data_IF_378401255405
#
_entry.id   IF_378401255405
#
_cell.length_a   1.000
_cell.length_b   1.000
_cell.length_c   1.000
_cell.angle_alpha   90.00
_cell.angle_beta   90.00
_cell.angle_gamma   90.00
#
_symmetry.space_group_name_H-M   'P 1'
#
loop_
_entity.id
_entity.type
_entity.pdbx_description
1 polymer ?
#
# COMPACT_ATOMS: atom_id res chain seq x y z
N UNK A 1 -32.66 1.40 -5.87
CA UNK A 1 -31.78 2.06 -5.45
C UNK A 1 -31.25 1.70 -4.26
N UNK A 2 -30.17 1.33 -3.65
CA UNK A 2 -29.57 1.07 -2.44
C UNK A 2 -28.60 2.19 -2.19
N UNK A 3 -29.47 2.90 -1.01
CA UNK A 3 -28.65 3.84 -0.99
C UNK A 3 -27.22 3.81 -0.30
N UNK A 4 -26.43 4.67 -0.55
CA UNK A 4 -24.98 4.74 -0.03
C UNK A 4 -24.61 4.77 1.06
N UNK A 5 -24.09 3.64 1.56
CA UNK A 5 -23.70 3.40 3.00
C UNK A 5 -23.19 5.33 3.80
N UNK A 6 -22.82 5.87 2.97
CA UNK A 6 -22.28 7.49 3.13
C UNK A 6 -24.02 8.10 3.36
N UNK A 7 -24.83 8.28 2.68
CA UNK A 7 -25.62 8.76 2.63
C UNK A 7 -26.44 8.37 3.69
N UNK A 8 -26.88 7.06 4.20
CA UNK A 8 -27.47 6.64 5.05
C UNK A 8 -26.88 6.80 6.84
N UNK A 9 -25.48 6.76 6.65
CA UNK A 9 -24.53 7.19 7.84
C UNK A 9 -23.68 7.51 7.98
N UNK A 10 -23.81 9.26 7.80
CA UNK A 10 -22.43 10.31 7.08
C UNK A 10 -21.53 10.29 7.77
N UNK A 11 -21.50 10.14 9.84
CA UNK A 11 -20.38 10.32 10.82
C UNK A 11 -19.75 8.96 10.85
N UNK A 12 -20.86 7.41 10.60
CA UNK A 12 -20.11 6.27 11.06
C UNK A 12 -19.84 6.11 9.57
N UNK A 13 -19.33 6.12 8.26
CA UNK A 13 -19.30 5.96 7.01
C UNK A 13 -17.70 6.73 7.38
N UNK A 14 -17.59 7.96 7.74
CA UNK A 14 -15.72 8.38 7.89
C UNK A 14 -15.17 7.62 9.38
N UNK A 15 -15.81 6.79 9.61
CA UNK A 15 -14.99 6.11 11.14
C UNK A 15 -14.57 4.94 10.61
N UNK A 16 -15.57 4.29 10.11
CA UNK A 16 -15.53 3.08 9.14
C UNK A 16 -14.00 3.09 7.97
N UNK A 17 -14.35 4.11 6.96
CA UNK A 17 -13.06 3.96 6.39
C UNK A 17 -11.56 4.62 6.82
N UNK A 18 -11.48 5.14 8.16
CA UNK A 18 -10.55 5.67 8.58
C UNK A 18 -10.06 3.77 9.49
N UNK A 19 -10.92 3.54 9.91
CA UNK A 19 -10.68 2.09 10.38
C UNK A 19 -10.77 0.96 10.18
N UNK A 20 -11.00 0.28 8.91
CA UNK A 20 -11.40 -0.79 8.35
C UNK A 20 -10.91 -0.70 6.97
N UNK A 21 -9.91 0.71 6.90
CA UNK A 21 -8.78 0.59 5.64
C UNK A 21 -7.88 0.62 5.86
N UNK A 22 -7.23 0.00 7.08
CA UNK A 22 -5.74 -0.20 7.95
C UNK A 22 -5.82 -1.39 7.97
N UNK A 23 -4.93 -2.07 7.30
CA UNK A 23 -4.67 -3.60 6.95
C UNK A 23 -4.11 -4.52 8.58
N UNK A 24 -4.80 -5.34 9.09
CA UNK A 24 -4.67 -5.92 10.51
C UNK A 24 -3.57 -6.48 10.61
N UNK A 25 -2.70 -6.46 9.35
CA UNK A 25 -1.03 -7.50 10.29
C UNK A 25 -0.05 -6.70 8.76
N UNK A 26 1.20 -6.21 9.67
CA UNK A 26 2.46 -6.04 8.75
C UNK A 26 2.92 -6.86 7.37
N UNK A 27 2.36 -8.16 7.25
CA UNK A 27 2.51 -8.96 6.65
C UNK A 27 2.51 -8.86 5.13
N UNK A 28 1.53 -7.50 4.85
CA UNK A 28 1.76 -6.97 2.59
C UNK A 28 2.89 -6.35 2.96
N UNK A 29 3.41 -5.50 4.00
CA UNK A 29 4.27 -4.58 3.98
C UNK A 29 5.86 -5.57 4.31
N UNK A 30 5.93 -6.21 4.78
CA UNK A 30 7.07 -7.36 4.67
C UNK A 30 7.23 -8.13 3.78
N UNK A 31 6.41 -8.63 3.01
CA UNK A 31 6.49 -9.23 1.86
C UNK A 31 7.06 -8.10 0.48
N UNK A 32 6.45 -7.04 0.80
CA UNK A 32 7.44 -6.21 0.09
C UNK A 32 8.37 -5.34 0.30
N UNK A 33 8.81 -5.50 1.78
CA UNK A 33 10.24 -5.25 1.99
C UNK A 33 11.12 -6.67 1.93
N UNK A 34 11.10 -7.66 1.65
CA UNK A 34 11.38 -9.47 1.10
C UNK A 34 11.72 -8.99 0.18
N UNK A 35 10.75 -8.78 -0.79
CA UNK A 35 10.56 -8.47 -2.22
C UNK A 35 12.06 -7.41 -2.85
N UNK A 36 11.96 -6.51 -1.72
CA UNK A 36 12.83 -5.46 -2.21
C UNK A 36 14.08 -5.28 -1.60
N UNK A 37 14.65 -6.42 -0.49
CA UNK A 37 15.37 -6.38 0.16
C UNK A 37 16.78 -7.26 -0.61
N UNK A 38 15.64 -8.22 -1.23
CA UNK A 38 16.65 -9.60 -2.59
C UNK A 38 17.04 -8.44 -3.57
N UNK A 39 16.25 -7.55 -4.48
CA UNK A 39 16.30 -7.05 -5.70
C UNK A 39 17.76 -5.81 -4.87
N UNK A 40 17.80 -5.59 -4.00
CA UNK A 40 18.76 -4.54 -3.15
C UNK A 40 20.15 -5.97 -2.81
N UNK A 41 19.83 -7.18 -2.21
CA UNK A 41 21.26 -7.72 -1.82
C UNK A 41 21.25 -8.59 -3.00
N UNK A 42 20.74 -9.58 -4.09
CA UNK A 42 21.05 -10.69 -4.93
C UNK A 42 21.36 -9.62 -6.34
N UNK A 43 20.33 -8.99 -6.90
CA UNK A 43 21.02 -8.38 -7.98
C UNK A 43 22.76 -7.82 -8.07
N UNK A 44 23.30 -7.28 -7.28
CA UNK A 44 24.50 -6.36 -7.11
C UNK A 44 24.45 -5.16 -7.75
N UNK A 45 22.56 -4.65 -7.47
CA UNK A 45 22.56 -3.22 -8.42
C UNK A 45 22.36 -2.02 -7.07
N UNK A 46 23.45 -1.99 -7.27
CA UNK A 46 23.70 -1.03 -6.40
C UNK A 46 23.27 0.14 -6.36
N UNK A 47 21.39 -0.12 -6.27
CA UNK A 47 20.57 1.23 -6.59
C UNK A 47 20.74 2.11 -4.63
N UNK A 48 20.80 3.12 -4.88
CA UNK A 48 20.59 4.33 -3.92
C UNK A 48 19.44 4.21 -3.10
N UNK A 49 19.36 3.87 -1.81
CA UNK A 49 18.40 3.54 -1.26
C UNK A 49 16.95 4.46 -1.68
N UNK A 50 17.41 5.91 -2.03
CA UNK A 50 16.23 6.84 -2.17
C UNK A 50 15.85 6.34 -3.39
N UNK A 51 16.65 5.88 -4.50
CA UNK A 51 15.75 5.31 -5.53
C UNK A 51 15.14 4.24 -5.67
N UNK A 52 15.44 3.46 -4.60
CA UNK A 52 14.59 2.34 -4.44
C UNK A 52 13.01 2.26 -3.79
N UNK A 53 12.94 3.39 -2.58
CA UNK A 53 12.07 3.80 -2.29
C UNK A 53 11.20 4.38 -3.11
N UNK A 54 11.36 5.02 -4.22
CA UNK A 54 10.77 5.53 -5.75
C UNK A 54 10.52 4.00 -6.33
N UNK A 55 11.12 3.42 -6.43
CA UNK A 55 10.79 1.58 -7.22
C UNK A 55 9.85 1.48 -7.05
N UNK A 56 9.62 1.09 -5.30
CA UNK A 56 9.04 0.63 -4.27
C UNK A 56 7.78 1.31 -4.52
N UNK A 57 7.73 2.06 -4.11
CA UNK A 57 6.17 2.83 -4.36
C UNK A 57 5.88 3.16 -5.79
N UNK A 58 5.94 3.35 -6.95
CA UNK A 58 5.87 3.21 -8.45
C UNK A 58 5.06 1.31 -8.12
N UNK A 59 5.50 0.86 -8.16
CA UNK A 59 5.59 -1.04 -8.15
C UNK A 59 4.25 -1.04 -7.01
N UNK A 60 4.41 -0.37 -5.75
CA UNK A 60 3.10 -0.83 -4.66
C UNK A 60 1.38 -0.05 -5.61
N UNK A 61 1.85 1.42 -6.73
CA UNK A 61 0.84 2.36 -6.46
C UNK A 61 0.75 1.83 -8.41
N UNK A 62 1.11 0.90 -9.50
CA UNK A 62 0.89 0.67 -9.94
C UNK A 62 -0.56 0.12 -11.01
N UNK A 63 -1.05 -0.14 -10.17
CA UNK A 63 -2.87 -0.43 -10.28
C UNK A 63 -3.54 0.79 -10.29
N UNK A 64 -3.23 2.08 -9.83
CA UNK A 64 -4.09 3.21 -9.54
C UNK A 64 -3.33 4.13 -10.37
N UNK A 65 -2.52 3.74 -11.53
CA UNK A 65 -1.36 4.28 -12.58
C UNK A 65 -1.78 3.98 -13.87
N UNK A 66 -3.60 3.83 -13.74
CA UNK A 66 -3.81 2.75 -15.13
C UNK A 66 -5.36 3.87 -15.49
#
# INVERSE_FOLDING_TARGET
MVADASSTYPELSVLAEKYLSAMATSGPSERTFSKSGQIQSENRCSIQMKRMEKVLFLNMNKRFLR
#
